data_IF_707139002632
#
_entry.id   IF_707139002632
#
_cell.length_a   1.000
_cell.length_b   1.000
_cell.length_c   1.000
_cell.angle_alpha   90.00
_cell.angle_beta   90.00
_cell.angle_gamma   90.00
#
_symmetry.space_group_name_H-M   'P 1'
#
loop_
_entity.id
_entity.type
_entity.pdbx_description
1 polymer ?
#
# COMPACT_ATOMS: atom_id res chain seq x y z
N UNK A 1 16.03 -44.87 -2.99
CA UNK A 1 16.91 -43.70 -2.81
C UNK A 1 16.88 -42.52 -3.61
N UNK A 2 16.05 -41.72 -3.28
CA UNK A 2 15.71 -40.48 -4.41
C UNK A 2 16.10 -39.14 -2.96
N UNK A 3 17.13 -38.21 -3.33
CA UNK A 3 17.17 -37.14 -2.17
C UNK A 3 15.81 -36.57 -2.92
N UNK A 4 15.88 -35.40 -2.01
CA UNK A 4 14.85 -34.07 -1.22
C UNK A 4 15.71 -33.00 -1.65
N UNK A 5 14.98 -32.46 -2.54
CA UNK A 5 15.21 -30.68 -3.12
C UNK A 5 14.54 -30.04 -1.93
N UNK A 6 15.19 -29.72 -1.14
CA UNK A 6 14.93 -28.44 -0.20
C UNK A 6 14.96 -27.46 -0.49
N UNK A 7 14.14 -26.64 -0.51
CA UNK A 7 13.84 -25.10 -0.98
C UNK A 7 14.62 -24.36 0.26
N UNK A 8 15.54 -23.53 -0.18
CA UNK A 8 16.25 -22.25 0.62
C UNK A 8 15.55 -21.30 0.49
N UNK A 9 14.55 -20.77 0.43
CA UNK A 9 13.75 -19.64 0.20
C UNK A 9 12.99 -19.18 1.05
N UNK A 10 12.97 -19.71 2.19
CA UNK A 10 11.98 -19.44 3.39
C UNK A 10 12.60 -18.97 4.66
N UNK A 11 13.55 -18.69 4.39
CA UNK A 11 14.74 -17.89 6.12
C UNK A 11 14.65 -16.23 5.83
N UNK A 12 14.94 -16.14 5.00
CA UNK A 12 15.67 -14.83 4.32
C UNK A 12 14.37 -14.16 4.43
N UNK A 13 12.80 -14.22 4.47
CA UNK A 13 11.97 -13.60 4.86
C UNK A 13 11.85 -13.19 6.23
N UNK A 14 11.79 -13.83 7.25
CA UNK A 14 11.82 -14.38 8.80
C UNK A 14 12.93 -13.03 9.43
N UNK A 15 14.11 -12.96 8.60
CA UNK A 15 15.19 -12.23 8.88
C UNK A 15 14.83 -10.79 8.56
N UNK A 16 14.44 -10.58 7.84
CA UNK A 16 13.80 -9.28 7.24
C UNK A 16 12.36 -8.51 8.38
N UNK A 17 11.75 -9.53 8.78
CA UNK A 17 10.58 -9.09 9.23
C UNK A 17 10.69 -8.68 10.58
N UNK A 18 12.10 -9.61 11.59
CA UNK A 18 13.29 -9.32 12.81
C UNK A 18 13.36 -8.06 12.92
N UNK A 19 14.34 -7.53 11.65
CA UNK A 19 14.90 -6.12 12.10
C UNK A 19 14.26 -4.70 11.30
N UNK A 20 12.87 -5.46 10.72
CA UNK A 20 11.79 -4.55 10.43
C UNK A 20 10.98 -4.30 11.84
N UNK A 21 10.71 -5.03 12.65
CA UNK A 21 10.06 -5.30 13.81
C UNK A 21 10.98 -4.44 14.90
N UNK A 22 12.36 -4.65 14.79
CA UNK A 22 13.54 -4.13 15.78
C UNK A 22 13.53 -2.69 15.78
N UNK A 23 13.65 -2.27 14.50
CA UNK A 23 13.19 -0.72 13.86
C UNK A 23 12.06 -0.23 14.25
N UNK A 24 11.02 -0.39 13.76
CA UNK A 24 9.90 -0.49 14.34
C UNK A 24 9.03 -0.09 15.76
N UNK A 25 9.76 -0.96 16.20
CA UNK A 25 9.68 -1.01 17.93
C UNK A 25 10.59 0.06 18.49
N UNK A 26 11.61 0.47 17.92
CA UNK A 26 12.76 1.50 18.77
C UNK A 26 11.74 2.68 17.77
N UNK A 27 10.90 3.20 16.94
CA UNK A 27 10.00 4.74 16.83
C UNK A 27 8.92 4.53 17.71
N UNK A 28 8.71 3.42 18.06
CA UNK A 28 7.84 3.86 19.45
C UNK A 28 7.94 4.64 20.98
N UNK A 29 9.28 4.36 20.98
CA UNK A 29 10.09 5.25 22.18
C UNK A 29 10.64 5.87 21.78
N UNK A 30 9.92 7.11 21.40
CA UNK A 30 10.49 8.62 21.04
C UNK A 30 11.72 8.86 20.59
N UNK A 31 12.00 8.53 19.47
CA UNK A 31 13.26 9.69 18.64
C UNK A 31 13.08 9.37 16.79
N UNK A 32 12.48 9.78 15.79
CA UNK A 32 12.38 9.56 14.40
C UNK A 32 13.79 8.80 13.77
N UNK A 33 13.97 7.70 13.89
CA UNK A 33 14.95 7.04 12.80
C UNK A 33 14.41 6.98 11.88
N UNK A 34 15.12 7.49 10.45
CA UNK A 34 14.39 7.19 9.09
C UNK A 34 14.17 5.72 8.72
N UNK A 35 13.06 5.39 8.61
CA UNK A 35 12.80 4.08 7.81
C UNK A 35 13.14 4.22 6.40
N UNK A 36 14.85 3.39 6.39
CA UNK A 36 15.24 2.66 5.15
C UNK A 36 14.45 1.51 5.11
N UNK A 37 13.64 1.30 4.01
CA UNK A 37 12.85 0.73 3.69
C UNK A 37 14.28 -0.65 2.32
N UNK A 38 14.49 -1.66 2.77
CA UNK A 38 15.22 -2.26 1.86
C UNK A 38 14.55 -3.67 1.09
N UNK A 39 14.10 -3.48 0.08
CA UNK A 39 12.93 -4.05 -0.15
C UNK A 39 14.07 -5.27 -1.52
N UNK A 40 14.11 -6.36 -1.26
CA UNK A 40 14.83 -7.33 -2.25
C UNK A 40 13.58 -8.62 -3.30
N UNK A 41 13.77 -8.34 -4.30
CA UNK A 41 13.03 -9.03 -5.52
C UNK A 41 11.96 -9.00 -5.84
N UNK A 42 11.74 -7.91 -7.20
CA UNK A 42 11.66 -8.66 -8.30
C UNK A 42 12.42 -7.83 -9.87
N UNK A 43 12.67 -8.22 -10.67
CA UNK A 43 13.88 -7.48 -11.92
C UNK A 43 12.84 -6.95 -12.57
N UNK A 44 13.65 -5.68 -13.02
CA UNK A 44 13.75 -5.65 -14.50
C UNK A 44 12.32 -4.93 -15.22
N UNK A 45 12.41 -3.77 -15.67
CA UNK A 45 11.86 -3.01 -17.56
C UNK A 45 12.35 -1.91 -17.69
N UNK A 46 13.50 -2.29 -18.66
CA UNK A 46 14.00 -0.87 -19.28
C UNK A 46 13.05 -0.55 -20.40
N UNK A 47 12.98 0.70 -20.80
CA UNK A 47 12.62 1.21 -22.23
C UNK A 47 11.17 0.84 -22.97
N UNK A 48 10.12 1.14 -21.78
CA UNK A 48 8.69 1.24 -21.99
C UNK A 48 8.99 2.81 -22.21
N UNK A 49 7.91 3.62 -22.91
CA UNK A 49 7.24 5.08 -22.53
C UNK A 49 6.22 4.48 -21.29
N UNK A 50 6.67 5.44 -19.95
CA UNK A 50 5.99 4.80 -18.92
C UNK A 50 4.48 4.95 -18.86
N UNK A 51 3.66 3.58 -19.31
CA UNK A 51 2.97 3.42 -18.82
C UNK A 51 1.64 3.96 -17.60
N UNK A 52 1.36 4.75 -17.56
CA UNK A 52 0.06 5.88 -16.94
C UNK A 52 -0.69 4.65 -16.34
N UNK A 53 -0.99 4.42 -15.52
CA UNK A 53 -2.09 3.33 -14.44
C UNK A 53 -2.45 4.40 -13.44
N UNK A 54 -4.14 3.81 -13.01
CA UNK A 54 -4.63 4.35 -11.73
C UNK A 54 -4.78 3.10 -11.12
N UNK A 55 -3.36 3.15 -10.19
CA UNK A 55 -3.45 2.28 -8.37
C UNK A 55 -4.41 2.68 -7.94
N UNK A 56 -5.29 0.85 -7.75
CA UNK A 56 -6.19 0.82 -7.00
C UNK A 56 -7.62 1.79 -6.80
N UNK A 57 -7.57 1.76 -8.33
CA UNK A 57 -8.88 2.87 -8.99
C UNK A 57 -8.63 4.37 -8.32
N UNK A 58 -7.25 4.93 -7.24
CA UNK A 58 -7.85 6.06 -7.19
C UNK A 58 -6.47 7.02 -7.76
N UNK A 59 -4.99 6.20 -7.48
CA UNK A 59 -3.89 7.15 -7.99
C UNK A 59 -3.05 6.75 -9.31
N UNK A 60 -3.23 7.80 -9.69
CA UNK A 60 -2.44 7.91 -11.17
C UNK A 60 -0.77 7.96 -11.19
N UNK A 61 -0.55 6.73 -11.41
CA UNK A 61 1.26 6.97 -11.33
C UNK A 61 1.73 6.07 -12.57
N UNK A 62 2.94 5.93 -12.32
CA UNK A 62 3.45 5.14 -13.33
C UNK A 62 3.37 3.24 -13.17
N UNK A 63 3.18 2.61 -13.93
CA UNK A 63 3.52 0.97 -13.40
C UNK A 63 4.96 0.75 -12.42
N UNK A 64 6.08 1.45 -12.85
CA UNK A 64 7.29 1.28 -12.02
C UNK A 64 7.42 1.74 -10.49
N UNK A 65 6.08 2.42 -10.33
CA UNK A 65 5.91 2.79 -8.40
C UNK A 65 4.73 1.51 -8.30
N UNK A 66 4.15 0.89 -8.57
CA UNK A 66 3.28 -0.21 -7.81
C UNK A 66 3.93 -0.94 -6.71
N UNK A 67 4.87 -1.26 -6.80
CA UNK A 67 5.74 -1.57 -5.71
C UNK A 67 6.13 -0.24 -4.41
N UNK A 68 6.68 0.99 -4.78
CA UNK A 68 6.61 2.13 -4.08
C UNK A 68 5.34 2.11 -3.27
N UNK A 69 4.20 1.90 -3.72
CA UNK A 69 2.86 2.36 -3.22
C UNK A 69 2.69 1.20 -2.66
N UNK A 70 2.77 0.18 -2.79
CA UNK A 70 2.89 -1.01 -1.30
C UNK A 70 3.60 -1.28 -0.56
N UNK A 71 4.52 -0.96 -0.49
CA UNK A 71 5.98 -0.56 0.31
C UNK A 71 5.66 0.51 1.39
N UNK A 72 4.60 2.03 1.12
CA UNK A 72 4.78 2.77 1.78
C UNK A 72 3.86 2.33 2.84
N UNK A 73 2.77 1.72 2.03
CA UNK A 73 1.47 1.39 2.37
C UNK A 73 1.38 0.62 3.43
N UNK A 74 2.79 -0.97 3.22
CA UNK A 74 2.66 -1.89 4.52
C UNK A 74 3.63 -1.30 5.24
N UNK A 75 4.38 -0.10 5.64
CA UNK A 75 4.83 0.23 6.73
C UNK A 75 4.08 1.29 7.24
N UNK A 76 3.09 1.69 6.85
CA UNK A 76 1.82 2.44 7.49
C UNK A 76 1.19 1.70 8.20
N UNK A 77 0.46 0.33 7.69
CA UNK A 77 -0.32 -0.35 8.24
C UNK A 77 0.70 -0.78 9.67
N UNK A 78 1.85 -1.27 9.39
CA UNK A 78 2.41 -1.88 10.26
C UNK A 78 2.28 -0.43 11.89
N UNK A 79 2.58 0.73 11.71
CA UNK A 79 2.80 1.81 12.04
C UNK A 79 1.30 2.07 12.56
N UNK A 80 0.01 2.16 12.02
CA UNK A 80 -0.75 2.36 12.42
C UNK A 80 -1.87 1.21 13.50
N UNK A 81 -1.35 -0.34 13.34
CA UNK A 81 -1.26 -1.25 13.45
C UNK A 81 -1.13 -0.53 15.24
N UNK A 82 0.35 -0.49 15.31
CA UNK A 82 1.23 -0.26 16.83
C UNK A 82 0.30 0.79 17.66
N UNK A 83 -0.04 1.71 16.59
CA UNK A 83 -0.27 3.42 17.47
C UNK A 83 -1.80 3.44 16.88
N UNK A 84 -2.81 2.39 17.14
CA UNK A 84 -4.29 2.84 16.46
C UNK A 84 -5.15 4.28 16.63
N UNK A 85 -4.32 5.15 17.80
CA UNK A 85 -5.25 6.42 17.99
C UNK A 85 -4.52 7.44 17.52
N UNK A 86 -3.50 6.64 16.99
CA UNK A 86 -2.35 7.84 15.88
C UNK A 86 -3.24 8.09 14.30
N UNK A 87 -3.04 9.47 13.57
CA UNK A 87 -3.57 9.43 12.44
C UNK A 87 -2.56 8.24 11.87
N UNK A 88 -2.99 8.05 10.55
CA UNK A 88 -2.67 6.85 9.83
C UNK A 88 -1.37 7.18 8.78
N UNK A 89 -1.57 8.67 8.14
CA UNK A 89 -0.55 9.16 7.39
C UNK A 89 0.82 10.27 8.45
N UNK A 90 1.39 9.64 7.95
CA UNK A 90 3.12 10.72 8.73
C UNK A 90 2.47 12.37 8.39
N UNK A 91 3.19 12.80 9.46
CA UNK A 91 3.23 14.41 9.31
C UNK A 91 3.79 14.91 7.85
N UNK A 92 4.25 15.61 7.66
CA UNK A 92 4.42 16.51 6.12
C UNK A 92 6.02 16.18 5.99
N UNK A 93 6.62 16.60 7.39
CA UNK A 93 8.72 16.80 7.51
C UNK A 93 8.68 15.36 7.82
N UNK A 94 8.20 14.62 8.43
CA UNK A 94 8.19 12.91 8.50
C UNK A 94 8.04 12.16 7.24
N UNK A 95 6.93 12.22 6.16
CA UNK A 95 6.80 12.03 5.13
C UNK A 95 7.66 12.20 4.07
N UNK A 96 8.49 13.57 3.77
CA UNK A 96 9.55 14.01 3.21
C UNK A 96 10.93 13.14 3.42
N UNK A 97 10.73 13.31 4.66
CA UNK A 97 12.22 12.26 5.28
C UNK A 97 12.22 10.52 4.84
N UNK A 98 11.03 10.18 4.61
CA UNK A 98 10.25 8.88 4.01
C UNK A 98 10.51 8.82 2.48
N UNK A 99 10.27 10.16 1.97
CA UNK A 99 9.64 10.09 0.49
C UNK A 99 10.87 10.08 -0.81
N UNK A 100 12.20 9.53 -0.31
CA UNK A 100 13.32 9.93 -0.87
C UNK A 100 13.33 8.18 -1.91
N UNK A 101 14.74 8.56 -2.71
CA UNK A 101 14.33 6.88 -3.90
C UNK A 101 14.57 5.77 -3.09
N UNK A 102 14.36 4.84 -3.87
CA UNK A 102 14.59 3.33 -3.47
C UNK A 102 16.00 2.53 -4.11
N UNK A 103 16.53 2.40 -3.13
CA UNK A 103 17.63 1.89 -2.67
C UNK A 103 18.39 1.23 -3.94
N UNK A 104 17.20 0.04 -4.22
CA UNK A 104 17.54 -0.81 -5.73
C UNK A 104 16.62 0.12 -6.55
N UNK A 105 16.16 0.72 -6.58
CA UNK A 105 15.15 1.53 -7.98
C UNK A 105 14.97 3.12 -7.81
N UNK A 106 16.58 3.76 -7.88
CA UNK A 106 16.84 4.82 -7.70
C UNK A 106 15.95 6.05 -8.40
N UNK A 107 15.30 5.53 -9.80
CA UNK A 107 14.48 6.22 -10.37
C UNK A 107 13.42 6.48 -10.02
N UNK A 108 12.93 5.77 -8.56
CA UNK A 108 11.63 5.64 -8.20
C UNK A 108 11.68 6.12 -6.93
N UNK A 109 10.65 7.01 -6.26
CA UNK A 109 10.85 7.80 -5.22
C UNK A 109 9.06 8.15 -5.05
N UNK A 110 8.84 8.81 -3.19
CA UNK A 110 7.66 9.15 -3.64
C UNK A 110 7.18 10.32 -4.33
N UNK A 111 7.76 10.94 -4.55
CA UNK A 111 7.92 12.34 -5.36
C UNK A 111 7.97 11.91 -6.80
N UNK A 112 8.57 11.34 -7.41
CA UNK A 112 8.37 11.09 -8.74
C UNK A 112 7.35 9.62 -8.85
N UNK A 113 6.44 9.22 -8.34
CA UNK A 113 5.95 8.91 -8.08
C UNK A 113 4.32 9.45 -7.93
N UNK A 114 4.35 10.42 -7.81
CA UNK A 114 3.29 11.50 -7.03
C UNK A 114 2.56 11.47 -6.02
N UNK A 115 3.41 10.43 -4.69
CA UNK A 115 2.89 10.17 -3.81
C UNK A 115 2.78 11.07 -2.57
N UNK A 116 3.90 12.57 -3.41
CA UNK A 116 3.88 13.76 -2.57
C UNK A 116 3.02 13.98 -1.58
N UNK A 117 1.14 14.02 -2.11
CA UNK A 117 0.38 14.22 -1.27
C UNK A 117 -0.22 13.82 -0.18
N UNK A 118 0.72 11.91 -0.02
CA UNK A 118 0.28 11.25 1.09
C UNK A 118 0.86 11.30 2.46
N UNK A 119 0.27 12.74 3.29
CA UNK A 119 0.55 12.82 4.33
C UNK A 119 -0.66 13.35 5.27
N UNK A 120 -0.27 13.34 6.96
CA UNK A 120 -1.69 13.96 7.44
C UNK A 120 -1.64 15.53 7.20
N UNK A 121 -2.98 15.48 7.29
CA UNK A 121 -3.75 17.12 7.55
C UNK A 121 -4.58 17.42 7.72
N UNK A 122 -5.66 18.57 7.46
CA UNK A 122 -6.52 19.29 7.96
C UNK A 122 -8.11 18.18 7.50
N UNK A 123 -7.72 17.50 6.45
CA UNK A 123 -8.66 16.92 5.52
C UNK A 123 -8.88 15.62 5.83
N UNK A 124 -10.15 15.38 5.75
CA UNK A 124 -10.77 13.80 6.73
C UNK A 124 -10.07 12.26 6.45
N UNK A 125 -9.44 12.01 5.14
CA UNK A 125 -8.81 11.22 5.19
C UNK A 125 -7.77 11.13 5.40
N UNK A 126 -7.02 12.30 5.22
CA UNK A 126 -5.77 12.41 5.37
C UNK A 126 -5.16 12.81 7.51
N UNK A 127 -6.75 12.60 8.42
CA UNK A 127 -6.53 12.57 9.85
C UNK A 127 -7.02 11.22 10.20
N UNK A 128 -7.32 10.69 9.79
CA UNK A 128 -8.28 9.44 10.45
C UNK A 128 -7.03 8.22 10.93
N UNK A 129 -7.57 7.90 12.08
CA UNK A 129 -6.74 6.83 12.98
C UNK A 129 -7.33 5.64 12.78
N UNK A 130 -6.20 4.42 12.71
CA UNK A 130 -7.61 3.14 12.45
C UNK A 130 -8.19 3.68 13.17
N UNK A 131 -8.12 3.65 14.76
CA UNK A 131 -9.21 3.17 15.24
C UNK A 131 -10.84 3.69 15.16
N UNK A 132 -10.58 5.12 14.65
CA UNK A 132 -11.73 5.42 13.99
C UNK A 132 -12.42 4.99 13.02
N UNK A 133 -11.67 4.65 11.99
CA UNK A 133 -11.63 3.46 10.80
C UNK A 133 -12.44 2.22 11.38
N UNK A 134 -11.83 1.69 12.63
CA UNK A 134 -12.32 0.50 13.15
C UNK A 134 -13.87 0.87 13.84
N UNK A 135 -14.16 1.39 13.99
CA UNK A 135 -15.11 2.29 15.22
C UNK A 135 -16.19 2.60 14.37
N UNK A 136 -16.16 3.41 13.65
CA UNK A 136 -16.96 4.15 12.79
C UNK A 136 -17.59 3.63 11.74
N UNK A 137 -17.22 2.45 10.94
CA UNK A 137 -16.99 1.70 9.21
C UNK A 137 -17.50 0.79 9.39
N UNK A 138 -18.86 0.41 9.19
CA UNK A 138 -19.36 -1.08 9.04
C UNK A 138 -18.58 -1.70 7.74
N UNK A 139 -18.11 -1.30 6.95
CA UNK A 139 -17.42 -1.28 5.54
C UNK A 139 -16.03 -1.67 5.79
N UNK A 140 -15.51 -1.10 6.97
CA UNK A 140 -14.16 -1.77 7.41
C UNK A 140 -14.34 -3.59 7.86
N UNK A 141 -15.34 -3.38 8.66
CA UNK A 141 -15.75 -4.78 9.04
C UNK A 141 -15.84 -5.78 8.08
N UNK A 142 -16.60 -5.36 6.76
CA UNK A 142 -16.71 -6.11 5.74
C UNK A 142 -15.48 -6.29 5.06
N UNK A 143 -14.89 -5.31 4.70
CA UNK A 143 -13.16 -5.57 4.20
C UNK A 143 -12.28 -6.24 4.66
N UNK A 144 -12.24 -6.16 6.17
CA UNK A 144 -11.26 -7.18 7.48
C UNK A 144 -12.18 -8.53 6.44
N UNK A 145 -13.10 -8.50 6.81
CA UNK A 145 -13.55 -10.26 6.80
C UNK A 145 -13.29 -10.58 5.57
N UNK A 146 -13.94 -10.21 4.42
CA UNK A 146 -13.61 -10.49 2.90
C UNK A 146 -11.73 -10.50 2.47
N UNK A 147 -10.91 -10.02 3.42
CA UNK A 147 -9.68 -9.98 2.93
C UNK A 147 -8.67 -11.03 3.73
N UNK A 148 -9.82 -11.57 4.86
CA UNK A 148 -9.53 -12.48 6.25
C UNK A 148 -8.68 -14.11 5.06
N UNK A 149 -8.79 -14.55 4.50
CA UNK A 149 -8.65 -15.74 4.28
C UNK A 149 -8.54 -15.88 2.33
N UNK A 150 -7.77 -16.00 1.37
CA UNK A 150 -7.19 -16.57 0.05
C UNK A 150 -7.32 -17.64 0.05
N UNK A 151 -7.69 -18.62 0.62
CA UNK A 151 -8.10 -20.31 0.26
C UNK A 151 -8.43 -20.49 -1.36
N UNK A 152 -9.40 -20.42 -1.89
CA UNK A 152 -10.02 -19.78 -3.40
C UNK A 152 -9.58 -18.07 -3.74
N UNK A 153 -8.18 -18.13 -4.16
CA UNK A 153 -7.47 -16.88 -4.29
C UNK A 153 -8.47 -15.95 -5.34
N UNK A 154 -8.82 -16.47 -6.35
CA UNK A 154 -9.19 -15.17 -7.60
C UNK A 154 -10.98 -14.91 -6.58
N UNK A 155 -11.92 -15.86 -6.32
CA UNK A 155 -12.67 -15.22 -5.67
C UNK A 155 -12.88 -14.32 -4.73
N UNK A 156 -11.83 -14.92 -3.57
CA UNK A 156 -11.67 -14.33 -2.79
C UNK A 156 -11.19 -12.39 -2.56
N UNK A 157 -10.20 -12.72 -3.53
CA UNK A 157 -9.82 -11.43 -4.16
C UNK A 157 -10.96 -10.52 -5.15
N UNK A 158 -11.44 -11.02 -6.09
CA UNK A 158 -12.67 -10.10 -5.99
C UNK A 158 -13.57 -9.44 -4.97
N UNK A 159 -13.92 -10.13 -4.16
CA UNK A 159 -14.96 -10.05 -3.01
C UNK A 159 -14.11 -9.27 -2.09
N UNK A 160 -12.74 -9.51 -1.61
CA UNK A 160 -11.45 -8.56 -1.11
C UNK A 160 -11.79 -7.02 -1.36
N UNK A 161 -11.21 -6.96 -2.77
CA UNK A 161 -10.86 -5.67 -3.65
C UNK A 161 -12.22 -4.92 -3.86
N UNK A 162 -13.28 -5.52 -3.85
CA UNK A 162 -14.55 -5.39 -3.94
C UNK A 162 -14.84 -4.60 -2.20
N UNK A 163 -14.52 -4.99 -1.19
CA UNK A 163 -15.19 -4.47 -0.36
C UNK A 163 -14.40 -3.24 0.65
N UNK A 164 -12.83 -3.50 0.36
CA UNK A 164 -12.18 -2.40 0.04
C UNK A 164 -12.25 -1.04 -0.93
N UNK A 165 -12.60 -1.22 -2.01
CA UNK A 165 -13.77 0.37 -2.62
C UNK A 165 -14.98 0.48 -2.18
N UNK A 166 -15.47 -0.46 -1.40
CA UNK A 166 -16.75 0.10 -0.61
C UNK A 166 -16.20 0.90 0.91
N UNK A 167 -15.08 0.43 1.35
CA UNK A 167 -14.45 1.18 2.57
C UNK A 167 -14.18 2.37 2.25
N UNK A 168 -13.36 2.75 0.85
CA UNK A 168 -13.22 3.97 0.49
C UNK A 168 -13.98 4.64 0.02
N UNK A 169 -15.01 3.94 -0.73
CA UNK A 169 -16.50 4.81 -1.06
C UNK A 169 -16.93 5.81 0.27
N UNK A 170 -16.84 4.95 1.57
CA UNK A 170 -17.48 5.33 2.77
C UNK A 170 -17.18 6.44 3.18
N UNK A 171 -15.61 6.15 3.34
CA UNK A 171 -14.85 7.31 3.58
C UNK A 171 -14.54 8.52 3.13
N UNK A 172 -14.89 8.61 1.69
CA UNK A 172 -15.03 9.23 0.82
C UNK A 172 -16.50 10.37 0.93
N UNK A 173 -17.62 9.56 1.10
CA UNK A 173 -18.69 9.94 1.46
C UNK A 173 -18.15 10.97 2.76
N UNK A 174 -18.10 10.24 3.86
CA UNK A 174 -17.84 11.12 5.09
C UNK A 174 -16.95 12.43 4.78
N UNK A 175 -16.51 12.38 3.26
CA UNK A 175 -15.68 13.42 3.47
C UNK A 175 -16.48 14.64 2.94
N UNK A 176 -16.18 16.29 3.12
CA UNK A 176 -16.98 17.54 2.76
C UNK A 176 -16.27 18.15 1.30
N UNK A 177 -15.04 17.43 0.84
CA UNK A 177 -14.15 18.03 0.32
C UNK A 177 -13.82 16.88 -1.45
N UNK A 178 -14.10 17.76 -2.24
CA UNK A 178 -13.58 16.86 -3.68
C UNK A 178 -11.88 17.11 -3.91
N UNK A 179 -11.82 15.79 -3.87
CA UNK A 179 -10.53 15.31 -4.17
C UNK A 179 -9.38 14.64 -3.51
N UNK A 180 -10.25 14.12 -2.11
CA UNK A 180 -9.84 13.05 -1.28
C UNK A 180 -9.80 11.62 -2.01
N UNK A 181 -9.88 11.35 -2.92
CA UNK A 181 -10.17 9.84 -3.34
C UNK A 181 -8.67 9.16 -3.14
N UNK A 182 -7.32 9.68 -3.39
CA UNK A 182 -6.45 9.34 -3.52
C UNK A 182 -5.83 9.02 -1.63
N UNK A 183 -6.38 9.89 -0.84
CA UNK A 183 -6.20 9.69 0.71
C UNK A 183 -6.60 8.69 1.15
N UNK A 184 -8.53 8.65 0.73
CA UNK A 184 -8.85 7.56 1.19
C UNK A 184 -9.14 6.28 0.65
N UNK A 185 -8.69 5.94 -0.34
CA UNK A 185 -8.28 5.09 -1.25
C UNK A 185 -6.75 4.44 -0.98
N UNK A 186 -5.74 5.03 0.39
CA UNK A 186 -4.51 4.67 0.72
C UNK A 186 -5.26 4.41 1.98
N UNK A 187 -5.93 5.20 2.59
CA UNK A 187 -6.49 4.56 4.15
C UNK A 187 -7.43 3.86 4.29
N UNK A 188 -8.15 3.57 3.72
CA UNK A 188 -8.74 2.08 3.03
C UNK A 188 -7.92 0.89 3.30
N UNK A 189 -6.64 1.30 2.41
CA UNK A 189 -5.84 -0.23 2.41
C UNK A 189 -4.66 -0.68 3.49
N UNK A 190 -4.35 0.86 3.93
CA UNK A 190 -3.90 0.95 5.06
C UNK A 190 -4.38 0.04 6.04
N UNK A 191 -5.34 0.60 6.66
CA UNK A 191 -6.65 0.07 7.23
C UNK A 191 -6.57 -1.50 7.71
N UNK A 192 -7.05 -2.22 6.25
CA UNK A 192 -7.31 -3.51 5.87
C UNK A 192 -6.06 -3.78 6.19
N UNK A 193 -5.12 -3.69 5.49
CA UNK A 193 -3.48 -4.04 5.51
C UNK A 193 -3.26 -4.28 6.68
N UNK A 194 -3.97 -3.43 7.37
CA UNK A 194 -3.07 -3.38 9.55
C UNK A 194 -3.50 -5.02 10.03
N UNK A 195 -4.67 -5.79 9.75
CA UNK A 195 -5.29 -7.31 10.02
C UNK A 195 -4.03 -8.26 9.94
N UNK A 196 -3.45 -8.10 8.39
CA UNK A 196 -2.61 -8.85 7.41
C UNK A 196 -1.45 -9.02 7.57
N UNK A 197 -0.93 -7.33 8.29
CA UNK A 197 0.98 -7.19 8.21
C UNK A 197 1.62 -7.81 8.59
N UNK A 198 1.21 -8.90 10.05
CA UNK A 198 1.73 -9.65 10.70
C UNK A 198 2.30 -11.19 10.16
N UNK A 199 1.00 -11.65 8.91
CA UNK A 199 1.04 -12.42 8.43
C UNK A 199 1.66 -12.42 6.80
N UNK A 200 2.81 -12.43 6.62
CA UNK A 200 3.27 -12.46 5.58
C UNK A 200 2.95 -12.59 4.40
N UNK A 201 2.27 -14.21 4.66
CA UNK A 201 1.14 -14.86 3.33
C UNK A 201 0.15 -14.01 2.75
N UNK A 202 -0.47 -13.64 3.93
CA UNK A 202 -2.23 -13.48 3.66
C UNK A 202 -1.80 -11.98 3.30
N UNK A 203 -0.79 -11.06 3.76
CA UNK A 203 -0.12 -9.64 3.80
C UNK A 203 0.20 -9.67 2.01
N UNK A 204 1.25 -10.61 1.08
CA UNK A 204 1.37 -10.72 -0.08
C UNK A 204 -0.05 -11.40 -0.94
N UNK A 205 -0.80 -11.94 -0.80
CA UNK A 205 -2.05 -12.32 -1.23
C UNK A 205 -2.77 -10.90 -1.09
N UNK A 206 -2.97 -10.37 -0.10
CA UNK A 206 -3.82 -9.03 0.13
C UNK A 206 -3.22 -8.13 -0.85
N UNK A 207 -1.91 -7.96 -0.85
CA UNK A 207 -1.70 -6.53 -2.15
C UNK A 207 -1.45 -7.42 -3.06
N UNK A 208 -1.42 -8.36 -3.81
CA UNK A 208 -2.14 -9.18 -4.85
C UNK A 208 -3.03 -9.09 -5.35
N UNK A 209 -4.10 -9.12 -4.76
CA UNK A 209 -5.20 -8.93 -5.16
C UNK A 209 -5.74 -7.31 -5.40
N UNK A 210 -5.19 -6.41 -4.74
CA UNK A 210 -4.98 -5.21 -5.26
C UNK A 210 -4.81 -4.64 -6.50
N UNK A 211 -4.14 -5.59 -7.13
CA UNK A 211 -3.35 -5.55 -8.58
C UNK A 211 -4.70 -5.29 -9.43
N UNK A 212 -5.79 -6.33 -9.34
CA UNK A 212 -6.30 -6.21 -10.33
C UNK A 212 -7.84 -4.81 -10.01
N UNK A 213 -7.59 -3.82 -9.35
CA UNK A 213 -7.74 -2.77 -9.36
C UNK A 213 -7.29 -1.75 -9.99
N UNK A 214 -6.00 -2.29 -10.71
CA UNK A 214 -5.26 -1.33 -11.17
C UNK A 214 -5.95 -0.80 -12.84
N UNK A 215 -6.27 0.15 -13.04
CA UNK A 215 -6.89 0.28 -14.36
C UNK A 215 -5.31 0.64 -15.32
N UNK A 216 -5.71 0.61 -16.62
CA UNK A 216 -4.68 1.67 -17.27
C UNK A 216 -5.30 2.55 -17.61
N UNK A 217 -4.42 3.84 -17.67
CA UNK A 217 -4.63 5.12 -18.01
C UNK A 217 -5.62 4.99 -19.00
N UNK A 218 -6.76 5.53 -19.38
CA UNK A 218 -7.53 5.39 -20.64
C UNK A 218 -7.46 6.64 -21.51
N UNK A 219 -6.50 8.30 -20.72
CA UNK A 219 -5.66 9.24 -21.50
C UNK A 219 -4.63 8.74 -22.14
N UNK A 220 -3.83 7.46 -22.55
CA UNK A 220 -3.26 7.00 -23.54
C UNK A 220 -3.97 6.70 -24.79
N UNK A 221 -4.92 7.51 -25.21
CA UNK A 221 -5.34 6.71 -26.57
C UNK A 221 -4.94 7.75 -27.97
N UNK A 222 -3.82 8.53 -27.40
CA UNK A 222 -4.18 9.37 -28.53
C UNK A 222 -2.52 9.58 -29.57
N UNK A 223 -1.55 8.68 -29.44
CA UNK A 223 -0.64 8.45 -30.48
C UNK A 223 -0.28 7.29 -30.73
N UNK A 224 -0.90 6.19 -30.99
CA UNK A 224 -1.05 5.48 -31.72
C UNK A 224 -1.81 5.08 -33.02
N UNK A 225 -2.64 6.05 -33.24
CA UNK A 225 -3.77 6.02 -34.46
C UNK A 225 -3.08 6.66 -35.62
N UNK A 226 -1.73 7.08 -36.15
CA UNK A 226 -1.22 7.67 -37.28
C UNK A 226 0.17 7.01 -37.77
N UNK A 227 -0.17 5.74 -37.80
CA UNK A 227 0.82 4.76 -38.54
C UNK A 227 -0.08 3.31 -39.02
N UNK A 228 -1.15 3.57 -39.93
CA UNK A 228 -1.25 2.80 -41.37
C UNK A 228 -1.55 3.58 -42.07
#
# INVERSE_FOLDING_TARGET
MGKEHTWIGMETGKWWREEMKKKALHIAGGNALVLQIEFVHLGFHFGQPMRRIKLWDSLRTSLCCQNALTALTEALALRALNAQSTPIFLEQGLWADCSGAFVLQQSVSAVACGFSGLFFGPDLCSNLTLQEVMQQYDSYKDARNACSDFSSFDDACNICTTAVLALRDDLLQSSSKTGEKDLCGVAAVVSVASESVNNASLNDDFFRCLRLLDKPDKYFKGLFGMLV
#
